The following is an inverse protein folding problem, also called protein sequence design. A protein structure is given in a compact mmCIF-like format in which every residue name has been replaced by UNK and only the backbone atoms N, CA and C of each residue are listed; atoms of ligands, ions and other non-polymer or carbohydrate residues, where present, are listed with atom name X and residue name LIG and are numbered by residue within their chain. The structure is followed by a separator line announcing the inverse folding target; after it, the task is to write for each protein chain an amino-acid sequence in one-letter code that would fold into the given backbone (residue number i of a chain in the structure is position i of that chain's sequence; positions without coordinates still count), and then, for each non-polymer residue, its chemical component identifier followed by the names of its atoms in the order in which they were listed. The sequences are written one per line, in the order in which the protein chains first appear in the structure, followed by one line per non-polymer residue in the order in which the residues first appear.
data_IF_462184344223
#
_entry.id   IF_462184344223
#
_cell.length_a   1.000
_cell.length_b   1.000
_cell.length_c   1.000
_cell.angle_alpha   90.00
_cell.angle_beta   90.00
_cell.angle_gamma   90.00
#
_symmetry.space_group_name_H-M   'P 1'
#
loop_
_entity.id
_entity.type
_entity.pdbx_description
1 polymer ?
#
# COMPACT_ATOMS: atom_id res chain seq x y z
N UNK A 1 0.17 -8.98 -9.17
CA UNK A 1 -0.74 -9.80 -8.02
C UNK A 1 -2.33 -9.22 -8.92
N UNK A 2 -3.36 -10.35 -8.65
CA UNK A 2 -4.97 -10.14 -9.47
C UNK A 2 -5.39 -9.63 -7.99
N UNK A 3 -6.59 -8.90 -8.21
CA UNK A 3 -7.28 -7.69 -7.19
C UNK A 3 -8.06 -9.01 -6.68
N UNK A 4 -8.26 -9.76 -7.53
CA UNK A 4 -9.23 -11.08 -6.49
C UNK A 4 -8.36 -11.75 -5.45
N UNK A 5 -7.01 -12.50 -5.72
CA UNK A 5 -6.41 -12.78 -5.52
C UNK A 5 -5.83 -12.34 -3.84
N UNK A 6 -5.23 -10.56 -4.14
CA UNK A 6 -5.57 -10.21 -2.81
C UNK A 6 -6.30 -9.54 -2.15
N UNK A 7 -7.38 -9.80 -2.63
CA UNK A 7 -8.68 -9.76 -1.63
C UNK A 7 -9.24 -10.93 -0.79
N UNK A 8 -8.75 -12.25 -1.81
CA UNK A 8 -9.31 -13.21 -1.10
C UNK A 8 -8.33 -14.16 0.05
N UNK A 9 -7.03 -13.42 -0.39
CA UNK A 9 -5.67 -13.84 0.35
C UNK A 9 -5.06 -13.06 1.80
N UNK A 10 -5.58 -11.78 1.75
CA UNK A 10 -5.39 -10.32 3.09
C UNK A 10 -5.97 -11.22 3.75
N UNK A 11 -5.09 -11.41 5.06
CA UNK A 11 -5.66 -11.49 6.45
C UNK A 11 -6.56 -10.92 7.12
N UNK A 12 -6.29 -9.23 7.01
CA UNK A 12 -7.15 -8.59 7.25
C UNK A 12 -7.35 -7.32 5.99
N UNK A 13 -8.39 -6.60 5.91
CA UNK A 13 -8.33 -5.43 5.24
C UNK A 13 -8.78 -4.37 6.25
N UNK A 14 -8.29 -3.22 6.10
CA UNK A 14 -8.38 -2.19 7.27
C UNK A 14 -8.46 -1.02 6.76
N UNK A 15 -9.21 0.20 7.31
CA UNK A 15 -9.34 1.80 7.06
C UNK A 15 -8.77 2.38 8.52
N UNK A 16 -7.92 2.97 8.57
CA UNK A 16 -7.86 4.00 9.67
C UNK A 16 -6.62 4.82 9.18
N UNK A 17 -5.73 5.30 10.27
CA UNK A 17 -4.97 6.26 10.33
C UNK A 17 -3.73 6.01 11.34
N UNK A 18 -2.35 6.62 10.42
CA UNK A 18 -1.76 6.56 10.95
C UNK A 18 -1.46 7.30 12.21
N UNK A 19 -1.62 7.16 13.49
CA UNK A 19 -1.09 7.90 14.88
C UNK A 19 0.13 8.15 14.70
N UNK A 20 1.22 7.36 14.62
CA UNK A 20 2.75 7.75 15.08
C UNK A 20 3.64 7.24 14.35
N UNK A 21 4.70 7.26 13.89
CA UNK A 21 5.70 6.43 13.24
C UNK A 21 7.24 6.91 14.16
N UNK A 22 7.71 5.49 14.28
CA UNK A 22 8.78 5.48 14.80
C UNK A 22 10.00 4.83 14.11
N UNK A 23 11.04 5.71 13.43
CA UNK A 23 12.31 5.22 12.95
C UNK A 23 13.26 3.96 13.53
N UNK A 24 13.44 2.95 13.50
CA UNK A 24 14.18 1.91 14.31
C UNK A 24 15.44 1.45 13.46
N UNK A 25 16.88 1.81 13.73
CA UNK A 25 17.99 1.46 13.03
C UNK A 25 18.26 0.13 13.76
N UNK A 26 18.51 -0.49 12.92
CA UNK A 26 19.25 -2.17 12.82
C UNK A 26 20.50 -1.75 12.27
N UNK A 27 21.35 -2.08 13.28
CA UNK A 27 22.34 -2.58 12.74
C UNK A 27 23.03 -3.70 12.28
N UNK A 28 23.95 -4.33 11.62
CA UNK A 28 24.26 -5.47 11.13
C UNK A 28 25.27 -5.91 11.93
N UNK A 29 24.70 -6.85 12.85
CA UNK A 29 25.87 -7.62 13.47
C UNK A 29 25.84 -8.96 13.01
N UNK A 30 25.71 -9.38 11.95
CA UNK A 30 25.87 -10.49 11.28
C UNK A 30 27.49 -10.94 10.94
N UNK A 31 28.37 -11.47 11.38
CA UNK A 31 29.46 -11.65 10.96
C UNK A 31 29.27 -12.63 9.88
N UNK A 32 30.26 -12.59 8.46
CA UNK A 32 30.13 -13.26 7.55
C UNK A 32 30.47 -15.28 7.92
N UNK A 33 30.18 -15.74 9.36
CA UNK A 33 30.68 -16.56 9.99
C UNK A 33 29.76 -17.75 10.46
N UNK A 34 28.98 -16.23 11.14
CA UNK A 34 27.86 -17.18 12.22
C UNK A 34 26.29 -17.15 10.74
N UNK A 35 26.45 -16.88 9.81
CA UNK A 35 25.53 -17.31 9.11
C UNK A 35 25.97 -18.66 8.23
N UNK A 36 25.16 -19.81 9.37
CA UNK A 36 24.84 -21.39 8.67
C UNK A 36 24.34 -20.96 7.66
N UNK A 37 24.08 -21.14 7.01
CA UNK A 37 24.54 -21.06 4.69
C UNK A 37 22.84 -21.58 4.63
N UNK A 38 21.78 -21.59 5.25
CA UNK A 38 20.53 -22.44 5.79
C UNK A 38 19.41 -21.58 5.73
N UNK A 39 19.73 -19.90 6.35
CA UNK A 39 18.58 -19.31 6.33
C UNK A 39 18.23 -18.40 5.99
N UNK A 40 18.79 -18.07 4.99
CA UNK A 40 17.69 -17.09 4.06
C UNK A 40 18.03 -17.99 1.96
N UNK A 41 17.29 -18.92 2.37
CA UNK A 41 16.66 -19.90 0.73
C UNK A 41 16.31 -18.15 0.87
N UNK A 42 15.85 -18.19 -1.11
CA UNK A 42 14.88 -17.29 -1.43
C UNK A 42 13.36 -18.11 -1.16
N UNK A 43 12.44 -17.47 -0.47
CA UNK A 43 11.08 -17.73 -0.27
C UNK A 43 10.31 -18.93 -0.88
N UNK A 44 10.89 -20.64 -0.60
CA UNK A 44 10.19 -21.45 -0.96
C UNK A 44 8.80 -21.78 -0.65
N UNK A 45 7.64 -21.85 -0.42
CA UNK A 45 6.44 -21.92 -0.03
C UNK A 45 6.72 -23.55 0.89
N UNK A 46 6.44 -22.79 2.05
CA UNK A 46 6.17 -24.34 3.00
C UNK A 46 7.06 -23.71 4.24
N UNK A 47 6.61 -23.27 5.57
CA UNK A 47 6.63 -24.12 6.53
C UNK A 47 6.14 -22.81 7.66
N UNK A 48 4.78 -23.09 8.54
CA UNK A 48 4.00 -22.52 9.45
C UNK A 48 4.68 -22.71 10.66
N UNK A 49 5.57 -22.33 11.14
CA UNK A 49 5.97 -22.10 12.88
C UNK A 49 4.87 -21.60 13.35
N UNK A 50 4.35 -22.02 14.52
CA UNK A 50 3.11 -21.84 15.73
C UNK A 50 4.08 -21.36 16.66
N UNK A 51 4.29 -19.82 16.82
CA UNK A 51 4.00 -19.30 18.02
C UNK A 51 4.52 -18.00 17.85
N UNK A 52 2.92 -17.12 17.21
CA UNK A 52 3.39 -15.31 16.84
C UNK A 52 3.78 -14.49 18.37
N UNK A 53 3.69 -15.09 19.55
CA UNK A 53 4.03 -14.21 20.27
C UNK A 53 5.84 -14.18 20.76
N UNK A 54 6.25 -14.99 20.78
CA UNK A 54 7.45 -15.30 20.79
C UNK A 54 8.81 -14.44 19.95
N UNK A 55 8.13 -14.17 18.89
CA UNK A 55 8.87 -12.97 18.18
C UNK A 55 8.95 -11.61 18.31
N UNK A 56 7.42 -11.40 18.37
CA UNK A 56 6.93 -9.40 19.20
C UNK A 56 7.80 -9.44 20.07
N UNK A 57 7.85 -10.55 20.92
CA UNK A 57 8.33 -10.23 22.61
C UNK A 57 10.17 -10.37 22.21
N UNK A 58 10.82 -10.66 21.43
CA UNK A 58 12.03 -11.11 20.56
C UNK A 58 12.40 -9.51 20.00
N UNK A 59 11.44 -9.05 19.29
CA UNK A 59 11.68 -8.13 18.51
C UNK A 59 11.77 -6.89 19.34
N UNK A 60 10.71 -6.73 20.61
CA UNK A 60 10.77 -5.79 21.65
C UNK A 60 11.96 -5.62 22.68
N UNK A 61 12.14 -6.67 23.07
CA UNK A 61 13.59 -7.59 23.68
C UNK A 61 14.79 -6.84 23.13
N UNK A 62 15.50 -7.24 21.65
CA UNK A 62 16.30 -6.13 21.02
C UNK A 62 15.81 -4.79 20.31
N UNK A 63 14.98 -4.27 20.53
CA UNK A 63 14.67 -2.63 20.90
C UNK A 63 15.10 -2.13 22.19
N UNK A 64 14.97 -3.06 23.01
CA UNK A 64 15.46 -2.24 24.36
C UNK A 64 16.42 -2.45 25.02
N UNK A 65 17.03 -3.22 23.96
CA UNK A 65 18.60 -3.71 24.61
C UNK A 65 20.07 -2.81 24.20
N UNK A 66 19.26 -2.01 22.94
CA UNK A 66 20.66 -1.63 21.50
C UNK A 66 20.44 0.02 22.97
N UNK A 67 21.81 -0.04 24.15
CA UNK A 67 22.69 1.68 24.11
C UNK A 67 24.23 0.87 24.14
N UNK A 68 24.83 1.60 22.90
CA UNK A 68 26.02 1.91 22.89
C UNK A 68 26.73 0.46 22.33
N UNK A 69 27.29 0.94 21.12
CA UNK A 69 28.92 0.35 20.46
C UNK A 69 28.89 1.08 19.86
N UNK A 70 30.67 1.88 18.97
CA UNK A 70 30.85 2.10 18.07
C UNK A 70 31.27 0.97 16.90
N UNK A 71 31.51 2.09 15.69
CA UNK A 71 30.71 1.97 14.12
C UNK A 71 32.01 1.03 13.18
N UNK A 72 32.29 0.13 13.01
CA UNK A 72 32.54 0.15 11.14
C UNK A 72 32.55 -0.87 9.99
N UNK A 73 31.99 0.10 8.92
CA UNK A 73 31.77 -0.30 7.50
C UNK A 73 30.83 -0.95 7.29
N UNK A 74 29.37 -1.26 6.98
CA UNK A 74 28.43 -1.97 6.11
C UNK A 74 27.07 -1.77 6.58
N UNK A 75 26.26 -0.51 5.78
CA UNK A 75 25.59 0.42 6.07
C UNK A 75 24.18 -0.22 7.11
N UNK A 76 23.96 0.91 7.99
CA UNK A 76 22.97 0.50 9.06
C UNK A 76 21.93 0.42 8.58
N UNK A 77 20.75 -0.70 8.26
CA UNK A 77 19.10 -0.76 8.07
C UNK A 77 18.31 -0.06 8.56
N UNK A 78 17.20 0.66 8.13
CA UNK A 78 16.45 1.07 8.92
C UNK A 78 14.78 0.62 8.61
N UNK A 79 14.46 0.48 9.54
CA UNK A 79 12.69 -0.19 9.69
C UNK A 79 11.48 0.78 10.58
N UNK A 80 10.93 0.83 9.78
CA UNK A 80 9.80 1.90 10.79
C UNK A 80 8.68 1.17 11.22
N UNK A 81 8.26 1.43 12.70
CA UNK A 81 7.42 1.22 13.21
C UNK A 81 6.07 1.68 13.09
N UNK A 82 5.20 1.73 12.81
CA UNK A 82 3.82 2.49 12.34
C UNK A 82 2.97 2.00 13.42
N UNK A 83 1.80 3.21 14.23
CA UNK A 83 0.72 2.49 14.84
C UNK A 83 -0.15 3.12 14.15
N UNK A 84 -0.98 2.17 13.64
CA UNK A 84 -1.80 2.55 13.11
C UNK A 84 -3.32 1.95 13.43
N UNK A 85 -3.97 3.54 13.28
CA UNK A 85 -5.74 3.41 14.19
C UNK A 85 -6.60 2.78 13.06
N UNK A 86 -7.46 1.61 13.91
CA UNK A 86 -8.41 1.09 12.62
C UNK A 86 -9.43 1.71 12.46
N UNK A 87 -10.10 2.81 12.29
CA UNK A 87 -11.24 3.16 11.75
C UNK A 87 -12.48 2.45 11.56
N UNK A 88 -12.20 1.30 10.40
CA UNK A 88 -13.27 0.16 9.60
C UNK A 88 -12.40 -0.73 9.36
N UNK A 89 -13.29 -2.02 9.93
CA UNK A 89 -12.51 -3.36 9.36
C UNK A 89 -13.59 -3.82 8.02
N UNK A 90 -12.86 -3.63 7.22
CA UNK A 90 -13.54 -4.38 5.79
C UNK A 90 -13.93 -5.74 6.13
N UNK A 91 -12.48 -6.51 6.38
CA UNK A 91 -12.19 -7.71 6.55
C UNK A 91 -11.45 -8.39 7.57
N UNK A 92 -11.62 -9.67 8.04
CA UNK A 92 -10.54 -9.79 9.33
C UNK A 92 -11.06 -9.76 10.68
N UNK A 93 -10.44 -10.11 11.83
CA UNK A 93 -10.65 -9.54 12.81
C UNK A 93 -9.50 -9.14 13.47
N UNK A 94 -9.15 -8.13 14.57
CA UNK A 94 -8.17 -7.98 15.28
C UNK A 94 -8.75 -6.73 16.12
N UNK A 95 -7.44 -5.87 16.75
CA UNK A 95 -7.50 -5.08 17.45
C UNK A 95 -7.74 -3.47 17.31
N UNK A 96 -8.55 -2.43 17.74
CA UNK A 96 -8.59 -1.43 16.96
C UNK A 96 -7.08 -0.59 16.82
N UNK A 97 -6.35 -1.11 17.35
CA UNK A 97 -4.59 -0.35 17.57
C UNK A 97 -3.82 -1.45 16.37
N UNK A 98 -3.63 -0.74 15.82
CA UNK A 98 -2.54 -2.34 15.08
C UNK A 98 -0.76 -1.53 15.14
N UNK A 99 0.44 -2.53 15.01
CA UNK A 99 1.56 -1.77 14.44
C UNK A 99 2.26 -2.64 13.50
N UNK A 100 2.67 -1.90 12.60
CA UNK A 100 3.24 -2.25 11.11
C UNK A 100 4.84 -2.16 11.55
N UNK A 101 5.69 -3.21 10.70
CA UNK A 101 7.17 -2.49 10.58
C UNK A 101 7.07 -2.69 9.40
N UNK A 102 7.79 -1.68 8.47
CA UNK A 102 8.07 -1.29 7.11
C UNK A 102 9.34 -1.22 6.99
N UNK A 103 10.38 -2.13 6.12
CA UNK A 103 11.68 -1.51 5.73
C UNK A 103 12.07 -0.26 4.97
N UNK A 104 12.98 0.11 5.63
CA UNK A 104 13.47 1.44 5.43
C UNK A 104 13.25 3.24 6.39
N UNK A 105 12.92 4.34 6.15
CA UNK A 105 12.86 5.43 6.51
C UNK A 105 13.82 6.10 6.94
N UNK A 106 13.64 7.38 7.56
CA UNK A 106 14.21 8.72 7.47
C UNK A 106 14.72 9.34 9.15
N UNK A 107 16.13 8.99 9.60
CA UNK A 107 15.91 9.23 10.95
C UNK A 107 16.22 11.16 11.01
N UNK A 108 16.84 11.38 10.05
CA UNK A 108 17.01 12.74 9.87
C UNK A 108 18.46 13.23 9.12
N UNK A 109 19.35 11.70 9.98
CA UNK A 109 20.84 11.65 9.14
C UNK A 109 20.73 10.80 8.06
N UNK A 110 20.27 9.73 8.45
CA UNK A 110 20.12 9.03 6.93
C UNK A 110 18.74 8.51 6.71
N UNK A 111 18.72 8.56 5.56
CA UNK A 111 17.53 8.04 4.54
C UNK A 111 17.56 6.60 3.73
N UNK A 112 17.06 5.79 4.51
CA UNK A 112 16.66 4.42 3.53
C UNK A 112 15.61 4.17 2.89
N UNK A 113 15.52 4.26 1.23
CA UNK A 113 14.50 4.00 0.74
C UNK A 113 14.55 2.54 0.02
N UNK A 114 13.14 1.36 0.26
CA UNK A 114 13.19 -0.07 -0.36
C UNK A 114 12.36 0.57 -1.10
N UNK A 115 12.29 0.22 -2.20
CA UNK A 115 11.67 0.11 -3.52
C UNK A 115 10.71 -0.88 -3.42
N UNK A 116 9.21 -0.05 -3.36
CA UNK A 116 7.99 -1.04 -3.57
C UNK A 116 7.68 -0.85 -1.91
N UNK A 117 8.29 -0.80 -0.87
CA UNK A 117 7.83 -0.19 0.58
C UNK A 117 6.95 0.80 0.69
N UNK A 118 5.57 0.68 1.08
CA UNK A 118 4.69 1.43 1.34
C UNK A 118 5.03 2.57 1.88
N UNK A 119 5.23 4.06 2.03
CA UNK A 119 5.46 5.00 2.58
C UNK A 119 4.20 5.67 3.08
N UNK A 120 4.30 5.76 3.89
CA UNK A 120 3.06 6.25 5.36
C UNK A 120 3.21 7.73 5.63
N UNK A 121 2.32 8.62 6.27
CA UNK A 121 2.59 9.81 6.60
C UNK A 121 1.62 10.04 7.63
N UNK A 122 1.90 10.91 9.08
CA UNK A 122 1.28 10.39 10.14
C UNK A 122 0.44 11.48 10.08
N UNK A 123 -1.11 11.25 10.56
CA UNK A 123 -2.51 12.10 10.24
C UNK A 123 -3.16 11.83 9.26
N UNK A 124 -2.32 10.62 8.17
CA UNK A 124 -3.21 10.93 7.05
C UNK A 124 -4.10 9.23 7.19
N UNK A 125 -4.70 8.73 6.06
CA UNK A 125 -5.87 8.05 6.17
C UNK A 125 -5.71 6.42 5.27
N UNK A 126 -5.46 5.64 5.38
CA UNK A 126 -5.32 4.58 4.19
C UNK A 126 -6.45 3.46 4.67
N UNK A 127 -6.08 2.82 3.34
CA UNK A 127 -6.53 1.36 3.44
C UNK A 127 -5.31 0.31 3.28
N UNK A 128 -5.63 -0.48 3.89
CA UNK A 128 -4.49 -1.27 3.61
C UNK A 128 -5.24 -3.05 3.55
N UNK A 129 -4.70 -3.78 2.58
CA UNK A 129 -4.41 -5.01 2.67
C UNK A 129 -3.59 -5.67 3.03
N UNK A 130 -3.87 -6.99 4.09
CA UNK A 130 -2.63 -6.82 4.95
C UNK A 130 -2.67 -8.64 4.84
N UNK A 131 -0.96 -8.87 4.84
CA UNK A 131 -1.08 -10.37 4.27
C UNK A 131 -0.84 -10.86 5.79
N UNK A 132 -0.74 -12.35 5.93
CA UNK A 132 -0.53 -13.46 7.18
C UNK A 132 0.55 -12.97 8.15
N UNK A 133 0.51 -12.53 9.24
CA UNK A 133 1.33 -12.04 9.93
C UNK A 133 2.05 -11.16 9.57
N UNK A 134 1.31 -9.95 9.36
CA UNK A 134 1.85 -8.82 9.24
C UNK A 134 2.93 -7.83 9.96
N UNK A 135 2.45 -8.34 11.74
CA UNK A 135 3.37 -7.79 12.99
C UNK A 135 4.59 -8.33 12.68
N UNK A 136 4.41 -9.41 12.16
CA UNK A 136 6.31 -10.38 12.63
C UNK A 136 6.75 -9.77 11.27
N UNK A 137 6.55 -8.97 9.73
CA UNK A 137 7.37 -9.09 8.90
C UNK A 137 7.49 -7.65 8.69
N UNK A 138 8.67 -6.83 7.90
CA UNK A 138 8.87 -6.18 7.41
C UNK A 138 8.25 -5.54 5.81
N UNK A 139 7.31 -6.47 5.52
CA UNK A 139 7.05 -5.85 4.26
C UNK A 139 5.18 -6.54 4.53
N UNK A 140 4.63 -5.68 5.64
CA UNK A 140 3.03 -5.90 6.07
C UNK A 140 1.78 -6.24 5.08
N UNK A 141 2.01 -5.34 3.72
CA UNK A 141 1.27 -5.37 2.58
C UNK A 141 1.50 -6.07 1.68
N UNK A 142 0.26 -6.46 1.48
CA UNK A 142 -0.03 -7.67 0.20
C UNK A 142 0.31 -6.85 -0.98
N UNK A 143 1.12 -7.81 -1.74
CA UNK A 143 1.71 -7.19 -2.55
C UNK A 143 2.30 -6.33 -2.82
N UNK A 144 3.11 -5.80 -1.78
CA UNK A 144 3.87 -5.25 -1.91
C UNK A 144 3.28 -3.68 -1.79
N UNK A 145 3.21 -2.93 -2.84
CA UNK A 145 2.58 -1.78 -2.66
C UNK A 145 1.37 -1.75 -3.50
N UNK A 146 0.89 -3.10 -3.89
CA UNK A 146 -0.82 -3.32 -4.40
C UNK A 146 -1.67 -3.46 -3.56
N UNK A 147 -1.59 -3.38 -2.20
CA UNK A 147 -2.25 -3.47 -0.98
C UNK A 147 -2.26 -2.25 -0.26
N UNK A 148 -1.28 -0.90 -0.67
CA UNK A 148 -1.65 -0.01 -0.15
C UNK A 148 -2.43 1.15 -0.68
N UNK A 149 -3.24 1.88 -0.13
CA UNK A 149 -3.81 2.86 -0.65
C UNK A 149 -4.27 4.31 0.18
N UNK A 150 -3.94 5.61 -0.06
CA UNK A 150 -4.14 6.63 0.52
C UNK A 150 -6.01 6.80 0.05
N UNK A 151 -6.56 7.80 1.21
CA UNK A 151 -7.61 7.59 1.04
C UNK A 151 -7.84 9.47 1.12
N UNK A 152 -7.83 10.04 0.17
CA UNK A 152 -8.38 11.22 0.12
C UNK A 152 -9.76 11.89 0.50
N UNK A 153 -9.95 12.83 -0.05
CA UNK A 153 -10.97 13.35 -0.42
C UNK A 153 -10.56 14.19 -1.57
N UNK A 154 -11.97 13.77 -3.06
CA UNK A 154 -12.20 14.38 -4.38
C UNK A 154 -12.59 15.92 -3.93
N UNK A 155 -11.58 16.62 -4.13
CA UNK A 155 -12.16 18.59 -4.31
C UNK A 155 -13.87 18.81 -5.02
N UNK A 156 -13.91 17.98 -5.88
CA UNK A 156 -15.13 18.22 -6.87
C UNK A 156 -16.47 17.81 -6.42
N UNK A 157 -16.34 16.54 -5.75
CA UNK A 157 -17.50 15.76 -5.87
C UNK A 157 -18.02 15.51 -4.25
N UNK A 158 -16.29 15.77 -3.16
CA UNK A 158 -16.39 16.01 -1.43
C UNK A 158 -16.26 14.55 -0.89
N UNK A 159 -16.34 13.49 -1.86
CA UNK A 159 -16.42 12.04 -1.58
C UNK A 159 -15.26 11.56 -0.97
N UNK A 160 -14.39 10.80 -0.25
CA UNK A 160 -13.80 10.03 0.08
C UNK A 160 -13.07 8.90 -1.58
N UNK A 161 -11.72 8.82 -1.86
CA UNK A 161 -11.55 8.17 -3.04
C UNK A 161 -10.44 8.10 -2.52
N UNK A 162 -9.75 6.43 -3.13
CA UNK A 162 -8.65 6.16 -2.88
C UNK A 162 -7.15 6.22 -4.11
N UNK A 163 -6.56 6.09 -3.25
CA UNK A 163 -5.05 7.00 -4.63
C UNK A 163 -4.13 5.32 -4.09
N UNK A 164 -3.25 4.95 -5.07
CA UNK A 164 -2.35 3.66 -5.27
C UNK A 164 -1.04 4.54 -4.34
N UNK A 165 -0.14 3.75 -4.25
CA UNK A 165 1.08 3.89 -3.63
C UNK A 165 1.68 5.18 -4.57
N UNK A 166 1.81 4.87 -6.04
CA UNK A 166 2.34 6.03 -6.80
C UNK A 166 1.48 7.33 -6.72
N UNK A 167 0.53 7.44 -6.42
CA UNK A 167 -0.73 8.98 -5.90
C UNK A 167 -1.54 8.85 -7.25
N UNK A 168 -2.04 8.08 -8.16
CA UNK A 168 -2.77 7.91 -8.93
C UNK A 168 -4.26 7.06 -8.25
N UNK A 169 -5.18 8.05 -8.54
CA UNK A 169 -6.19 7.23 -8.39
C UNK A 169 -6.79 6.51 -9.25
N UNK A 170 -7.51 5.35 -7.91
CA UNK A 170 -8.65 4.31 -8.58
C UNK A 170 -9.36 4.71 -8.76
N UNK A 171 -9.82 4.40 -10.02
CA UNK A 171 -11.50 4.53 -11.01
C UNK A 171 -12.13 3.53 -11.10
N UNK A 172 -11.76 2.31 -11.12
CA UNK A 172 -12.58 1.20 -11.44
C UNK A 172 -11.75 -0.08 -11.19
N UNK A 173 -12.17 -1.20 -11.05
CA UNK A 173 -11.65 -2.64 -11.15
C UNK A 173 -12.29 -3.72 -11.78
N UNK A 174 -11.43 -3.66 -13.39
CA UNK A 174 -11.74 -4.22 -14.55
C UNK A 174 -10.88 -5.27 -14.39
N UNK A 175 -11.41 -7.01 -15.26
CA UNK A 175 -10.55 -7.72 -15.02
C UNK A 175 -9.22 -8.11 -14.67
N UNK A 176 -9.88 -8.12 -13.02
CA UNK A 176 -8.63 -8.32 -11.58
C UNK A 176 -7.93 -7.53 -11.79
N UNK A 177 -8.00 -6.42 -12.39
CA UNK A 177 -6.84 -5.38 -12.52
C UNK A 177 -7.33 -3.62 -11.82
N UNK A 178 -6.72 -2.99 -11.27
CA UNK A 178 -7.27 -1.93 -10.99
C UNK A 178 -6.62 -0.65 -12.19
N UNK A 179 -7.96 -0.26 -12.65
CA UNK A 179 -7.82 1.16 -13.70
C UNK A 179 -7.85 2.49 -12.68
N UNK A 180 -6.15 2.94 -13.11
CA UNK A 180 -5.87 4.53 -12.48
C UNK A 180 -6.59 5.89 -13.53
N UNK A 181 -7.55 6.44 -13.05
CA UNK A 181 -7.61 7.75 -13.27
C UNK A 181 -6.34 8.64 -13.22
N UNK A 182 -6.48 9.34 -14.17
CA UNK A 182 -5.45 10.54 -14.12
C UNK A 182 -6.19 11.66 -13.05
N UNK A 183 -4.90 12.43 -11.96
CA UNK A 183 -5.32 13.04 -11.11
C UNK A 183 -6.14 14.12 -11.49
N UNK A 184 -7.07 15.06 -10.83
CA UNK A 184 -8.26 15.88 -11.75
C UNK A 184 -7.04 17.43 -11.30
N UNK A 185 -5.90 17.20 -10.32
CA UNK A 185 -5.00 18.25 -9.92
C UNK A 185 -4.18 18.80 -11.30
N UNK A 186 -3.93 17.52 -12.23
CA UNK A 186 -3.56 17.77 -13.51
C UNK A 186 -4.56 18.34 -14.52
N UNK A 187 -5.48 17.76 -14.61
CA UNK A 187 -6.80 18.30 -15.57
C UNK A 187 -6.45 19.73 -14.94
N UNK A 188 -6.72 21.05 -14.09
CA UNK A 188 -6.85 22.03 -13.76
C UNK A 188 -5.94 22.57 -14.00
N UNK A 189 -4.86 21.94 -14.46
CA UNK A 189 -3.23 23.06 -15.14
C UNK A 189 -3.95 23.04 -16.90
N UNK A 190 -4.21 21.64 -16.93
CA UNK A 190 -4.58 21.34 -18.59
C UNK A 190 -5.81 22.34 -19.35
N UNK A 191 -6.74 22.37 -18.13
CA UNK A 191 -7.78 23.62 -18.62
C UNK A 191 -7.33 25.34 -19.41
N UNK A 192 -6.78 24.99 -20.09
CA UNK A 192 -6.29 25.86 -21.10
C UNK A 192 -6.70 25.52 -22.33
N UNK A 193 -6.82 23.71 -22.17
CA UNK A 193 -6.50 23.69 -23.67
C UNK A 193 -8.21 22.99 -24.28
N UNK A 194 -8.63 23.81 -25.18
CA UNK A 194 -10.20 23.17 -25.29
C UNK A 194 -10.20 21.82 -25.69
N UNK A 195 -11.71 20.84 -25.40
CA UNK A 195 -11.66 19.65 -24.97
C UNK A 195 -11.93 19.11 -26.86
N UNK A 196 -11.10 17.90 -26.81
CA UNK A 196 -10.98 17.23 -28.50
C UNK A 196 -12.56 17.57 -29.26
N UNK A 197 -12.93 17.99 -29.86
CA UNK A 197 -14.70 18.30 -30.34
C UNK A 197 -14.41 17.16 -31.17
N UNK A 198 -15.55 16.01 -31.10
CA UNK A 198 -15.90 14.88 -32.00
C UNK A 198 -15.46 15.29 -33.66
N UNK A 199 -15.05 14.55 -34.05
CA UNK A 199 -14.97 15.29 -35.67
C UNK A 199 -16.10 14.86 -36.60
N UNK A 200 -16.97 15.74 -36.22
CA UNK A 200 -18.24 16.45 -36.36
C UNK A 200 -18.37 16.41 -38.57
N UNK A 201 -18.06 15.92 -39.12
CA UNK A 201 -17.79 16.03 -40.55
C UNK A 201 -19.05 15.27 -41.39
N UNK A 202 -20.05 16.81 -41.26
CA UNK A 202 -21.62 16.61 -41.59
C UNK A 202 -22.27 15.40 -42.34
N UNK A 203 -23.26 14.82 -41.24
CA UNK A 203 -23.85 14.28 -41.51
C UNK A 203 -23.97 12.57 -41.57
N UNK A 204 -22.37 12.18 -40.69
CA UNK A 204 -22.16 10.96 -40.21
C UNK A 204 -22.30 10.85 -39.23
N UNK A 205 -22.83 9.86 -38.39
CA UNK A 205 -23.32 9.73 -36.60
C UNK A 205 -21.58 9.49 -36.63
N UNK A 206 -21.45 10.04 -35.39
CA UNK A 206 -20.36 10.32 -34.87
C UNK A 206 -19.49 9.22 -34.82
N UNK A 207 -18.05 8.97 -35.12
CA UNK A 207 -17.20 8.43 -34.76
C UNK A 207 -16.19 8.94 -34.49
N UNK A 208 -16.76 8.78 -32.64
CA UNK A 208 -15.26 8.86 -31.68
C UNK A 208 -13.92 8.40 -32.33
N UNK A 209 -13.26 9.57 -32.58
CA UNK A 209 -12.29 8.89 -32.71
C UNK A 209 -11.47 8.00 -31.38
N UNK A 210 -10.40 7.11 -31.62
CA UNK A 210 -9.47 6.41 -30.15
C UNK A 210 -8.81 7.55 -29.46
N UNK A 211 -8.45 8.11 -29.99
CA UNK A 211 -8.22 9.35 -28.94
C UNK A 211 -9.09 10.37 -28.40
N UNK A 212 -10.24 10.36 -28.83
CA UNK A 212 -11.59 10.86 -28.22
C UNK A 212 -12.55 10.02 -27.20
N UNK A 213 -12.39 8.59 -27.38
CA UNK A 213 -13.09 7.51 -26.87
C UNK A 213 -12.05 7.87 -25.52
N UNK A 214 -10.32 7.33 -25.52
CA UNK A 214 -9.33 7.07 -25.03
C UNK A 214 -9.28 8.41 -24.03
N UNK A 215 -9.72 9.86 -24.30
CA UNK A 215 -10.46 11.09 -23.34
C UNK A 215 -11.11 11.25 -22.29
N UNK A 216 -12.39 10.46 -23.17
CA UNK A 216 -13.46 10.53 -22.63
C UNK A 216 -13.49 9.25 -21.21
N UNK A 217 -12.53 8.17 -21.19
CA UNK A 217 -12.06 7.30 -20.82
C UNK A 217 -11.43 7.53 -19.86
N UNK A 218 -11.01 8.24 -19.97
CA UNK A 218 -9.86 9.18 -19.09
C UNK A 218 -10.31 9.50 -17.66
N UNK A 219 -11.61 10.33 -18.13
CA UNK A 219 -12.49 11.33 -17.29
C UNK A 219 -13.49 10.36 -16.40
N UNK A 220 -13.28 9.16 -16.22
CA UNK A 220 -14.17 8.23 -15.44
C UNK A 220 -13.84 9.11 -13.76
N UNK A 221 -15.11 9.51 -12.88
CA UNK A 221 -14.75 9.90 -11.71
C UNK A 221 -13.70 8.73 -10.74
N UNK A 222 -13.25 9.09 -9.78
CA UNK A 222 -12.74 8.26 -9.23
C UNK A 222 -13.34 7.14 -8.34
N UNK A 223 -13.32 6.13 -8.30
CA UNK A 223 -13.87 5.30 -7.50
C UNK A 223 -13.91 5.91 -5.93
N UNK A 224 -15.04 5.56 -5.35
CA UNK A 224 -15.01 6.13 -3.97
C UNK A 224 -14.98 4.85 -2.75
N UNK A 225 -14.67 5.44 -1.16
CA UNK A 225 -14.04 4.18 -0.71
C UNK A 225 -15.37 2.83 -0.63
N UNK A 226 -16.70 3.40 -0.50
CA UNK A 226 -17.59 2.61 -0.41
C UNK A 226 -18.09 1.72 -1.39
N UNK A 227 -17.81 2.17 -2.68
CA UNK A 227 -17.61 1.21 -4.30
C UNK A 227 -16.33 0.59 -4.36
N UNK A 228 -15.69 0.91 -3.57
CA UNK A 228 -14.04 0.07 -3.66
C UNK A 228 -14.35 -1.07 -2.54
N UNK A 229 -14.82 -0.94 -1.58
CA UNK A 229 -15.26 -2.14 -0.58
C UNK A 229 -16.10 -2.84 -1.12
N UNK A 230 -17.22 -2.31 -1.95
CA UNK A 230 -18.27 -2.87 -2.84
C UNK A 230 -17.58 -4.44 -3.61
N UNK A 231 -16.55 -3.44 -4.45
CA UNK A 231 -15.37 -4.44 -5.34
C UNK A 231 -14.78 -5.45 -4.82
N UNK A 232 -14.47 -5.21 -3.64
CA UNK A 232 -13.68 -6.03 -2.62
C UNK A 232 -14.57 -7.34 -2.37
N UNK A 233 -15.78 -6.84 -1.82
CA UNK A 233 -16.87 -8.07 -1.38
C UNK A 233 -17.41 -8.71 -2.61
N UNK A 234 -17.31 -8.35 -3.67
CA UNK A 234 -18.09 -9.02 -5.44
C UNK A 234 -16.86 -10.09 -5.93
N UNK A 235 -15.31 -9.40 -5.22
CA UNK A 235 -13.80 -10.39 -5.86
C UNK A 235 -14.11 -11.55 -5.05
N UNK A 236 -14.42 -11.53 -3.69
CA UNK A 236 -14.16 -12.65 -2.53
C UNK A 236 -15.35 -13.56 -3.16
N UNK A 237 -16.93 -12.93 -3.70
CA UNK A 237 -17.72 -13.73 -3.37
C UNK A 237 -17.40 -14.69 -5.12
N UNK A 238 -16.39 -14.11 -6.25
CA UNK A 238 -16.41 -14.97 -7.41
C UNK A 238 -15.09 -15.40 -7.23
N UNK A 239 -14.12 -15.81 -5.99
CA UNK A 239 -13.44 -16.22 -5.66
C UNK A 239 -13.58 -17.90 -4.77
N UNK A 240 -14.58 -17.85 -4.35
CA UNK A 240 -14.80 -18.68 -3.28
C UNK A 240 -15.36 -20.23 -4.26
#
# INVERSE_FOLDING_TARGET
MGFTKMATQAQEIVIGKVVEQRVLALGNDIRKDDVKKDSLAPYSEQEQTKDGRAVAEAIDAELNRAEAIETVEGGRMLFTEITFDVEHRVEGKGESTIKLIVAGGNDGELQVTVHGMPTFKTGERYMLFLRPGYGEVADPVMGVNQGFFQIGVDEYTGQQVLRNADGALVADVIDDRLQLALDIREQSKMRLGAAPVPDNARGALARTSPEVAEYWERLRPALTVGEFIDAIHAAKEAGK
#
